data_IF_066355601229
#
_entry.id   IF_066355601229
#
_cell.length_a   1.000
_cell.length_b   1.000
_cell.length_c   1.000
_cell.angle_alpha   90.00
_cell.angle_beta   90.00
_cell.angle_gamma   90.00
#
_symmetry.space_group_name_H-M   'P 1'
#
loop_
_entity.id
_entity.type
_entity.pdbx_description
1 polymer ?
#
# COMPACT_ATOMS: atom_id res chain seq x y z
N UNK A 1 -13.46 -1.54 -12.61
CA UNK A 1 -13.70 -1.19 -11.21
C UNK A 1 -12.40 -0.09 -10.87
N UNK A 2 -13.08 0.51 -10.55
CA UNK A 2 -12.15 2.01 -10.52
C UNK A 2 -11.55 1.95 -8.68
N UNK A 3 -10.15 1.66 -8.38
CA UNK A 3 -10.14 2.09 -7.44
C UNK A 3 -9.85 3.25 -6.92
N UNK A 4 -10.43 4.27 -6.33
CA UNK A 4 -10.35 5.72 -6.08
C UNK A 4 -9.30 5.64 -4.93
N UNK A 5 -7.39 6.40 -5.59
CA UNK A 5 -6.62 6.10 -4.11
C UNK A 5 -6.92 7.49 -3.61
N UNK A 6 -7.04 7.44 -2.48
CA UNK A 6 -7.24 8.47 -1.47
C UNK A 6 -5.96 8.71 -0.27
N UNK A 7 -5.81 9.69 -0.40
CA UNK A 7 -4.22 10.20 0.32
C UNK A 7 -3.88 9.36 1.56
N UNK A 8 -2.89 9.49 1.88
CA UNK A 8 -2.86 9.03 3.05
C UNK A 8 -3.14 9.65 4.06
N UNK A 9 -3.67 10.37 4.82
CA UNK A 9 -4.37 11.34 5.58
C UNK A 9 -5.67 10.92 5.90
N UNK A 10 -6.26 10.28 5.31
CA UNK A 10 -8.11 9.42 5.42
C UNK A 10 -7.91 8.86 6.38
N UNK A 11 -7.07 7.57 6.76
CA UNK A 11 -6.87 6.69 7.64
C UNK A 11 -6.87 7.30 9.11
N UNK A 12 -5.98 7.87 9.10
CA UNK A 12 -5.26 8.92 10.54
C UNK A 12 -6.39 9.24 11.38
N UNK A 13 -7.27 9.73 10.54
CA UNK A 13 -8.52 10.51 11.07
C UNK A 13 -9.41 9.85 12.12
N UNK A 14 -9.65 8.44 11.12
CA UNK A 14 -10.98 7.51 12.05
C UNK A 14 -10.19 7.13 13.20
N UNK A 15 -10.30 7.41 14.35
CA UNK A 15 -10.30 6.43 15.65
C UNK A 15 -10.32 4.81 15.32
N UNK A 16 -9.91 4.02 14.36
CA UNK A 16 -10.27 2.84 14.58
C UNK A 16 -8.65 2.25 15.56
N UNK A 17 -9.35 1.46 15.93
CA UNK A 17 -8.33 0.42 16.68
C UNK A 17 -7.54 -0.42 15.46
N UNK A 18 -6.50 -0.69 14.88
CA UNK A 18 -5.87 -0.66 14.25
C UNK A 18 -4.91 -2.02 14.87
N UNK A 19 -4.75 -3.39 14.15
CA UNK A 19 -3.15 -4.17 14.71
C UNK A 19 -2.18 -3.86 14.13
N UNK A 20 -1.02 -4.28 13.94
CA UNK A 20 0.45 -4.37 12.93
C UNK A 20 -0.44 -5.49 12.56
N UNK A 21 -0.17 -5.47 11.77
CA UNK A 21 0.22 -6.90 10.63
C UNK A 21 0.86 -7.29 10.03
N UNK A 22 1.84 -8.23 9.78
CA UNK A 22 2.87 -8.19 8.90
C UNK A 22 2.67 -9.51 7.88
N UNK A 23 2.54 -9.65 6.43
CA UNK A 23 2.70 -10.94 5.96
C UNK A 23 3.68 -10.56 4.42
N UNK A 24 3.92 -11.97 4.13
CA UNK A 24 5.11 -12.10 2.81
C UNK A 24 3.90 -11.91 1.77
N UNK A 25 4.25 -11.49 0.75
CA UNK A 25 3.15 -10.80 -0.65
C UNK A 25 4.47 -10.85 -1.36
N UNK A 26 4.21 -11.51 -2.44
CA UNK A 26 4.76 -11.65 -3.87
C UNK A 26 3.89 -10.78 -5.10
N UNK A 27 4.44 -9.49 -5.34
CA UNK A 27 3.70 -8.48 -6.55
C UNK A 27 4.17 -8.81 -8.12
N UNK A 28 3.10 -9.60 -8.80
CA UNK A 28 3.98 -9.93 -10.35
C UNK A 28 4.87 -11.06 -9.85
N UNK A 29 5.64 -11.23 -10.93
CA UNK A 29 6.66 -12.51 -11.10
C UNK A 29 8.47 -11.55 -9.99
N UNK A 30 7.98 -10.89 -9.28
CA UNK A 30 9.05 -10.16 -8.24
C UNK A 30 9.22 -11.38 -6.98
N UNK A 31 10.44 -11.05 -6.46
CA UNK A 31 10.93 -11.52 -5.14
C UNK A 31 9.83 -11.00 -4.16
N UNK A 32 9.21 -12.36 -3.51
CA UNK A 32 8.87 -12.44 -2.27
C UNK A 32 9.20 -11.26 -1.01
N UNK A 33 8.46 -9.79 -0.77
CA UNK A 33 8.55 -9.12 -0.04
C UNK A 33 7.56 -9.41 1.77
N UNK A 34 8.45 -8.37 2.41
CA UNK A 34 7.76 -8.63 3.98
C UNK A 34 6.97 -7.16 3.82
N UNK A 35 5.68 -7.28 3.43
CA UNK A 35 4.97 -5.96 3.90
C UNK A 35 4.00 -5.66 5.67
N UNK A 36 4.13 -4.83 5.49
CA UNK A 36 3.58 -4.25 7.19
C UNK A 36 1.94 -3.12 6.68
N UNK A 37 0.91 -3.70 7.27
CA UNK A 37 -0.11 -3.28 7.22
C UNK A 37 -0.65 -2.82 8.85
N UNK A 38 -1.66 -2.14 8.79
CA UNK A 38 -2.72 -1.36 10.32
C UNK A 38 -3.83 -2.27 9.66
N UNK A 39 -3.90 -3.25 9.86
CA UNK A 39 -5.19 -4.03 9.91
C UNK A 39 -6.63 -3.43 10.93
N UNK A 40 -7.33 -3.10 10.52
CA UNK A 40 -8.67 -2.45 11.16
C UNK A 40 -9.83 -3.25 10.96
N UNK A 41 -10.89 -3.82 12.08
CA UNK A 41 -12.22 -4.74 11.76
C UNK A 41 -13.45 -3.13 10.91
N UNK A 42 -12.57 -3.23 10.05
CA UNK A 42 -13.87 -2.24 8.72
C UNK A 42 -13.19 -2.44 7.28
N UNK A 43 -14.47 -2.58 6.60
CA UNK A 43 -13.82 -3.15 4.74
C UNK A 43 -14.37 -1.69 4.62
N UNK A 44 -14.79 -0.15 4.94
CA UNK A 44 -14.78 1.04 4.54
C UNK A 44 -13.64 1.71 4.75
N UNK A 45 -12.51 1.14 4.96
CA UNK A 45 -11.30 1.63 4.71
C UNK A 45 -10.05 1.16 3.52
N UNK A 46 -9.98 2.13 2.82
CA UNK A 46 -8.99 1.76 1.47
C UNK A 46 -7.55 0.72 1.79
N UNK A 47 -6.75 0.20 1.56
CA UNK A 47 -5.70 -0.18 0.84
C UNK A 47 -4.74 0.89 0.82
N UNK A 48 -3.93 1.34 1.98
CA UNK A 48 -2.99 2.16 1.80
C UNK A 48 -1.46 1.81 1.71
N UNK A 49 -0.65 2.16 0.49
CA UNK A 49 0.43 1.81 0.04
C UNK A 49 1.10 3.21 0.55
N UNK A 50 2.15 2.74 0.82
CA UNK A 50 2.51 4.01 1.34
C UNK A 50 4.79 3.84 1.56
N UNK A 51 4.99 4.83 2.31
CA UNK A 51 6.29 5.33 2.46
C UNK A 51 6.98 4.34 3.28
N UNK A 52 6.36 4.15 4.26
CA UNK A 52 7.00 3.14 5.28
C UNK A 52 6.97 2.07 5.19
N UNK A 53 7.12 1.13 4.03
CA UNK A 53 7.01 -0.11 3.78
C UNK A 53 6.98 -0.68 2.59
N UNK A 54 5.90 -0.39 1.98
CA UNK A 54 5.61 -0.53 0.50
C UNK A 54 6.91 0.10 -0.64
N UNK A 55 6.99 1.74 -0.24
CA UNK A 55 8.38 2.35 -1.11
C UNK A 55 9.67 2.06 -1.10
N UNK A 56 9.94 1.20 0.02
CA UNK A 56 11.37 1.24 0.30
C UNK A 56 11.28 -0.33 -0.29
N UNK A 57 10.81 -0.87 -0.35
CA UNK A 57 10.55 -2.29 -1.33
C UNK A 57 10.49 -2.35 -2.65
N UNK A 58 9.55 -0.89 -3.38
CA UNK A 58 9.76 -1.03 -4.76
C UNK A 58 9.76 0.63 -4.97
N UNK A 59 10.30 0.66 -6.29
CA UNK A 59 10.30 1.84 -6.64
C UNK A 59 8.92 2.27 -7.53
N UNK A 60 8.33 3.51 -6.99
CA UNK A 60 6.93 3.66 -7.45
C UNK A 60 6.47 4.86 -8.17
N UNK A 61 6.13 4.91 -9.56
CA UNK A 61 5.89 5.96 -10.65
C UNK A 61 4.45 6.10 -10.84
N UNK A 62 4.04 7.31 -10.21
CA UNK A 62 2.41 7.37 -10.62
C UNK A 62 2.37 8.00 -12.10
N UNK A 63 1.26 7.96 -12.80
CA UNK A 63 0.64 8.45 -14.06
C UNK A 63 -0.73 8.92 -13.53
N UNK A 64 -1.16 9.95 -13.02
CA UNK A 64 -2.05 10.85 -12.32
C UNK A 64 -3.10 10.46 -13.89
N UNK A 65 -2.45 11.61 -14.57
CA UNK A 65 -3.68 11.58 -15.84
C UNK A 65 -4.40 10.04 -16.40
N UNK A 66 -3.56 8.82 -16.09
CA UNK A 66 -3.95 7.82 -16.37
C UNK A 66 -5.25 6.90 -15.22
N UNK A 67 -4.66 7.51 -14.19
CA UNK A 67 -4.96 6.37 -13.01
C UNK A 67 -4.30 5.42 -12.53
N UNK A 68 -3.00 5.26 -13.25
CA UNK A 68 -2.47 3.76 -12.74
C UNK A 68 -0.91 4.47 -12.54
N UNK A 69 -0.16 3.56 -11.84
CA UNK A 69 0.89 3.46 -11.16
C UNK A 69 1.95 2.14 -11.59
N UNK A 70 3.00 1.93 -12.27
CA UNK A 70 3.91 0.80 -12.25
C UNK A 70 5.16 0.62 -11.07
N UNK A 71 5.57 0.12 -10.59
CA UNK A 71 6.28 -0.85 -9.88
C UNK A 71 7.69 -1.32 -10.51
N UNK A 72 8.60 -1.67 -9.52
CA UNK A 72 9.84 -2.14 -10.09
C UNK A 72 10.32 -2.26 -8.42
N UNK A 73 11.43 -3.51 -8.14
CA UNK A 73 11.87 -4.02 -7.70
C UNK A 73 12.75 -3.11 -6.91
N UNK A 74 12.76 -2.20 -5.82
CA UNK A 74 13.62 -1.79 -5.39
C UNK A 74 15.24 -2.05 -5.66
N UNK A 75 16.51 -1.37 -6.31
CA UNK A 75 18.11 -1.99 -6.56
C UNK A 75 17.78 -1.94 -4.61
N UNK A 76 19.09 -3.27 -4.84
CA UNK A 76 19.64 -3.31 -3.28
C UNK A 76 20.34 -2.07 -3.21
#
# INVERSE_FOLDING_TARGET
MLTRATTEQDAIQRHLNAIPLFMTAQVDEFSPVRLAFAWVKSDNVPLILGQTNFFMEFDVCFYRSKMTFEINPALP
#
